data_IF_722061351561
#
_entry.id   IF_722061351561
#
_cell.length_a   1.000
_cell.length_b   1.000
_cell.length_c   1.000
_cell.angle_alpha   90.00
_cell.angle_beta   90.00
_cell.angle_gamma   90.00
#
_symmetry.space_group_name_H-M   'P 1'
#
loop_
_entity.id
_entity.type
_entity.pdbx_description
1 polymer ?
#
# COMPACT_ATOMS: atom_id res chain seq x y z
N UNK A 1 -0.90 -26.61 -8.07
CA UNK A 1 0.20 -25.41 -7.93
C UNK A 1 -0.35 -24.30 -7.69
N UNK A 2 0.56 -23.25 -6.85
CA UNK A 2 0.34 -21.86 -6.61
C UNK A 2 1.13 -21.09 -7.86
N UNK A 3 -0.24 -20.59 -8.48
CA UNK A 3 -0.46 -19.96 -9.87
C UNK A 3 0.53 -18.96 -9.19
N UNK A 4 0.19 -17.81 -8.34
CA UNK A 4 0.07 -16.75 -8.26
C UNK A 4 1.98 -15.93 -8.80
N UNK A 5 1.89 -15.40 -9.66
CA UNK A 5 3.28 -14.80 -10.11
C UNK A 5 3.43 -13.55 -8.80
N UNK A 6 2.72 -12.69 -8.24
CA UNK A 6 2.71 -12.32 -7.31
C UNK A 6 2.14 -12.29 -5.90
N UNK A 7 2.31 -12.51 -5.26
CA UNK A 7 1.82 -12.19 -3.77
C UNK A 7 2.30 -11.55 -2.41
N UNK A 8 1.35 -10.30 -2.09
CA UNK A 8 1.56 -9.89 -1.06
C UNK A 8 0.71 -10.00 -0.17
N UNK A 9 1.15 -10.03 1.35
CA UNK A 9 1.06 -10.03 2.28
C UNK A 9 0.75 -9.77 3.74
N UNK A 10 -0.66 -8.63 3.67
CA UNK A 10 -0.51 -7.49 5.14
C UNK A 10 0.87 -6.23 5.13
N UNK A 11 0.32 -5.99 4.05
CA UNK A 11 1.46 -4.70 3.42
C UNK A 11 0.56 -3.58 4.41
N UNK A 12 2.03 -2.76 5.23
CA UNK A 12 1.23 -1.53 5.46
C UNK A 12 2.57 -0.90 5.29
N UNK A 13 2.45 0.89 4.57
CA UNK A 13 2.83 1.73 4.46
C UNK A 13 2.35 2.91 5.27
N UNK A 14 3.73 3.70 6.31
CA UNK A 14 3.15 4.95 7.10
C UNK A 14 4.77 5.28 6.59
N UNK A 15 4.25 7.03 6.53
CA UNK A 15 5.12 8.06 5.91
C UNK A 15 5.20 8.83 7.34
N UNK A 16 6.27 9.02 7.92
CA UNK A 16 6.70 10.64 8.72
C UNK A 16 6.05 11.73 7.58
N UNK A 17 5.39 12.73 8.75
CA UNK A 17 5.46 13.95 8.24
C UNK A 17 5.22 14.58 9.71
N UNK A 18 6.21 15.91 9.13
CA UNK A 18 5.99 16.92 10.03
C UNK A 18 6.18 18.17 9.42
N UNK A 19 5.08 19.38 9.98
CA UNK A 19 5.06 20.35 9.51
C UNK A 19 6.12 21.37 10.02
N UNK A 20 6.67 21.56 10.75
CA UNK A 20 7.79 21.89 11.70
C UNK A 20 8.49 21.41 12.71
N UNK A 21 9.82 21.80 12.75
CA UNK A 21 10.63 20.73 13.69
C UNK A 21 9.89 20.87 15.20
N UNK A 22 9.20 21.88 15.84
CA UNK A 22 8.47 21.52 16.73
C UNK A 22 7.20 20.92 16.86
N UNK A 23 6.97 20.69 15.77
CA UNK A 23 5.58 19.68 15.80
C UNK A 23 5.66 18.44 15.79
N UNK A 24 4.57 17.81 17.03
CA UNK A 24 4.44 16.32 17.25
C UNK A 24 4.35 15.77 15.83
N UNK A 25 5.29 14.21 15.40
CA UNK A 25 5.83 13.86 14.64
C UNK A 25 3.94 12.95 14.18
N UNK A 26 3.67 13.62 13.06
CA UNK A 26 2.48 12.96 12.20
C UNK A 26 2.87 11.59 11.26
N UNK A 27 1.89 11.22 11.08
CA UNK A 27 1.87 9.90 10.43
C UNK A 27 0.78 9.86 9.79
N UNK A 28 1.31 9.75 8.00
CA UNK A 28 0.47 9.41 6.96
C UNK A 28 0.38 7.71 6.87
N UNK A 29 -0.76 7.65 6.69
CA UNK A 29 -1.12 5.48 6.17
C UNK A 29 -1.47 6.07 4.97
N UNK A 30 -0.42 5.35 3.94
CA UNK A 30 -0.39 5.35 3.01
C UNK A 30 -1.14 4.12 2.67
N UNK A 31 -0.85 2.64 3.29
CA UNK A 31 -1.76 1.77 2.76
C UNK A 31 -1.68 0.86 4.32
N UNK A 32 -2.92 0.11 4.35
CA UNK A 32 -2.93 -0.36 5.88
C UNK A 32 -3.37 -2.11 5.40
N UNK A 33 -2.57 -2.72 5.61
CA UNK A 33 -2.69 -4.37 5.76
C UNK A 33 -3.04 -4.79 4.13
N UNK A 34 -2.81 -4.71 3.34
CA UNK A 34 -3.00 -4.88 2.16
C UNK A 34 -2.30 -5.95 1.89
N UNK A 35 -3.60 -6.97 1.19
CA UNK A 35 -3.02 -8.23 0.65
C UNK A 35 -3.55 -8.55 -0.73
N UNK A 36 -2.54 -8.73 -1.47
CA UNK A 36 -2.88 -9.05 -2.93
C UNK A 36 -2.73 -10.00 -3.55
N UNK A 37 -2.63 -10.75 -4.31
CA UNK A 37 -2.19 -11.94 -5.30
C UNK A 37 -2.82 -11.85 -6.96
N UNK A 38 -1.45 -11.74 -7.75
CA UNK A 38 -1.62 -11.88 -8.90
C UNK A 38 -1.69 -12.80 -9.78
N UNK A 39 -2.52 -13.58 -10.39
CA UNK A 39 -1.92 -14.97 -11.09
C UNK A 39 -0.49 -14.50 -12.44
N UNK A 40 0.05 -15.51 -12.79
CA UNK A 40 0.52 -16.00 -14.43
C UNK A 40 -0.44 -15.44 -15.10
N UNK A 41 -0.12 -14.69 -16.23
CA UNK A 41 -0.61 -14.62 -17.48
C UNK A 41 -2.07 -14.01 -17.38
N UNK A 42 -2.51 -13.00 -15.92
CA UNK A 42 -3.58 -12.34 -16.10
C UNK A 42 -3.23 -10.53 -16.10
N UNK A 43 -3.55 -9.82 -16.24
CA UNK A 43 -3.61 -8.41 -16.21
C UNK A 43 -4.65 -8.11 -14.61
N UNK A 44 -3.61 -7.07 -14.12
CA UNK A 44 -4.94 -6.59 -12.88
C UNK A 44 -4.43 -4.85 -13.17
N UNK A 45 -5.74 -4.25 -13.03
CA UNK A 45 -6.18 -3.03 -12.75
C UNK A 45 -5.90 -2.16 -11.19
N UNK A 46 -5.23 -1.25 -11.16
CA UNK A 46 -5.66 -0.93 -10.22
C UNK A 46 -5.78 0.25 -10.32
N UNK A 47 -7.52 0.84 -9.48
CA UNK A 47 -7.66 2.31 -9.71
C UNK A 47 -8.10 3.14 -8.74
N UNK A 48 -8.02 4.29 -8.18
CA UNK A 48 -8.56 4.89 -7.12
C UNK A 48 -8.62 6.74 -7.43
N UNK A 49 -9.25 6.84 -6.67
CA UNK A 49 -8.99 8.76 -6.15
C UNK A 49 -7.70 9.07 -6.21
N UNK A 50 -7.57 10.68 -6.44
CA UNK A 50 -6.28 11.36 -5.32
C UNK A 50 -6.19 11.12 -4.00
N UNK A 51 -4.84 10.27 -3.66
CA UNK A 51 -5.06 9.63 -2.41
C UNK A 51 -5.05 8.48 -1.39
N UNK A 52 -5.74 8.01 -2.15
CA UNK A 52 -6.30 6.41 -2.04
C UNK A 52 -5.55 5.32 -1.40
N UNK A 53 -4.30 5.47 -2.07
CA UNK A 53 -3.54 4.56 -1.10
C UNK A 53 -2.51 5.40 -1.09
#
# INVERSE_FOLDING_TARGET
MNDNLVSVKNVSVEFDYQENFLSKKQKIQAVKNVSLNIKKKSFLGLVGESGSG
#
